data_IF_133618626644
#
_entry.id   IF_133618626644
#
_cell.length_a   1.000
_cell.length_b   1.000
_cell.length_c   1.000
_cell.angle_alpha   90.00
_cell.angle_beta   90.00
_cell.angle_gamma   90.00
#
_symmetry.space_group_name_H-M   'P 1'
#
loop_
_entity.id
_entity.type
_entity.pdbx_description
1 polymer ?
#
# COMPACT_ATOMS: atom_id res chain seq x y z
N UNK A 1 -21.18 -13.96 -0.71
CA UNK A 1 -19.74 -14.73 -0.60
C UNK A 1 -20.16 -16.08 0.07
N UNK A 2 -19.50 -17.06 0.44
CA UNK A 2 -19.72 -18.25 1.49
C UNK A 2 -18.48 -18.12 1.55
N UNK A 3 -18.03 -18.10 2.89
CA UNK A 3 -16.55 -19.02 3.71
C UNK A 3 -16.70 -20.25 3.72
N UNK A 4 -16.15 -21.05 2.98
CA UNK A 4 -16.00 -22.62 2.91
C UNK A 4 -15.16 -22.85 4.44
N UNK A 5 -14.12 -21.72 4.96
CA UNK A 5 -13.42 -22.22 6.12
C UNK A 5 -12.96 -21.23 7.09
N UNK A 6 -13.66 -20.79 8.35
CA UNK A 6 -13.05 -19.75 8.94
C UNK A 6 -11.71 -19.83 9.63
N UNK A 7 -10.97 -19.04 9.44
CA UNK A 7 -9.61 -18.79 10.70
C UNK A 7 -8.68 -19.64 9.60
N UNK A 8 -8.87 -20.53 8.59
CA UNK A 8 -7.90 -21.31 8.16
C UNK A 8 -6.50 -21.42 7.84
N UNK A 9 -5.88 -22.42 8.25
CA UNK A 9 -4.24 -22.08 8.26
C UNK A 9 -4.34 -22.49 6.85
N UNK A 10 -3.51 -21.51 6.42
CA UNK A 10 -2.65 -21.91 4.67
C UNK A 10 -1.28 -21.94 4.54
N UNK A 11 -1.22 -22.60 4.03
CA UNK A 11 1.08 -22.58 4.19
C UNK A 11 0.99 -21.52 2.33
N UNK A 12 1.78 -20.23 2.77
CA UNK A 12 1.83 -19.81 1.13
C UNK A 12 3.08 -20.23 0.50
N UNK A 13 2.82 -20.31 -0.90
CA UNK A 13 3.59 -20.66 -1.87
C UNK A 13 4.70 -19.67 -1.88
N UNK A 14 5.99 -19.58 -1.30
CA UNK A 14 7.28 -18.96 -1.73
C UNK A 14 7.64 -18.97 -3.24
N UNK A 15 7.40 -17.83 -3.67
CA UNK A 15 7.31 -17.28 -5.08
C UNK A 15 9.07 -17.27 -4.65
N UNK A 16 9.55 -16.15 -4.13
CA UNK A 16 10.93 -15.46 -3.88
C UNK A 16 11.15 -15.37 -2.94
N UNK A 17 12.32 -15.81 -2.29
CA UNK A 17 13.45 -15.41 -1.21
C UNK A 17 14.88 -15.57 -1.48
N UNK A 18 15.11 -13.95 -1.26
CA UNK A 18 16.55 -13.63 -1.32
C UNK A 18 16.88 -12.17 -0.49
N UNK A 19 18.29 -11.72 -0.65
CA UNK A 19 18.82 -10.86 0.53
C UNK A 19 19.04 -9.75 -0.78
N UNK A 20 19.01 -8.37 0.16
CA UNK A 20 19.16 -7.21 -0.54
C UNK A 20 21.07 -7.03 -0.06
N UNK A 21 21.81 -6.56 -0.84
CA UNK A 21 23.03 -6.11 -0.43
C UNK A 21 23.20 -4.17 0.63
N UNK A 22 21.92 -4.52 1.27
CA UNK A 22 21.44 -3.14 1.30
C UNK A 22 19.93 -2.63 2.05
N UNK A 23 19.89 -2.17 3.26
CA UNK A 23 18.64 -2.31 3.62
C UNK A 23 17.22 -1.22 2.85
N UNK A 24 16.01 -2.48 3.05
CA UNK A 24 15.15 -1.38 2.34
C UNK A 24 14.63 -0.04 3.38
N UNK A 25 13.96 1.02 2.58
CA UNK A 25 14.17 1.90 2.68
C UNK A 25 12.01 2.45 2.49
N UNK A 26 11.95 1.88 1.72
CA UNK A 26 10.69 2.25 0.84
C UNK A 26 10.23 0.31 0.28
N UNK A 27 8.86 0.07 0.29
CA UNK A 27 8.83 -0.66 -0.92
C UNK A 27 7.10 -0.92 -1.22
N UNK A 28 7.04 -1.38 -2.55
CA UNK A 28 5.72 -1.70 -3.18
C UNK A 28 5.00 -2.90 -4.22
N UNK A 29 4.33 -3.11 -4.37
CA UNK A 29 4.00 -4.41 -5.50
C UNK A 29 3.38 -3.30 -6.70
N UNK A 30 3.99 -3.61 -7.86
CA UNK A 30 3.27 -2.79 -8.62
C UNK A 30 2.85 -4.06 -9.96
N UNK A 31 1.94 -3.69 -10.99
CA UNK A 31 1.56 -4.16 -11.96
C UNK A 31 1.92 -3.48 -13.41
N UNK A 32 2.47 -4.04 -14.16
CA UNK A 32 3.14 -3.44 -15.55
C UNK A 32 2.22 -3.33 -16.15
N UNK A 33 2.31 -2.40 -17.09
CA UNK A 33 1.25 -2.38 -18.25
C UNK A 33 1.01 -3.59 -19.50
N UNK A 34 2.42 -5.18 -18.90
CA UNK A 34 2.43 -6.40 -19.44
C UNK A 34 1.64 -7.16 -18.40
N UNK A 35 0.88 -6.75 -17.48
CA UNK A 35 0.28 -7.14 -16.54
C UNK A 35 0.55 -8.11 -15.46
N UNK A 36 2.14 -8.51 -15.43
CA UNK A 36 3.46 -8.69 -14.58
C UNK A 36 3.54 -8.03 -13.61
N UNK A 37 3.21 -8.61 -12.05
CA UNK A 37 3.38 -8.30 -11.13
C UNK A 37 4.70 -8.25 -10.55
N UNK A 38 5.10 -6.96 -9.99
CA UNK A 38 6.65 -6.67 -9.72
C UNK A 38 6.77 -6.37 -7.78
N UNK A 39 7.66 -6.41 -7.31
CA UNK A 39 7.91 -6.00 -5.97
C UNK A 39 8.65 -5.40 -6.23
N UNK A 40 8.71 -4.13 -5.75
CA UNK A 40 10.10 -2.98 -6.23
C UNK A 40 10.17 -2.41 -4.88
N UNK A 41 11.39 -2.38 -4.85
CA UNK A 41 12.05 -2.25 -3.15
C UNK A 41 13.10 -0.71 -3.64
N UNK A 42 13.09 0.27 -2.91
CA UNK A 42 13.93 1.23 -2.66
C UNK A 42 14.83 1.02 -1.41
N UNK A 43 15.99 1.47 -1.65
CA UNK A 43 16.77 0.94 -0.59
C UNK A 43 17.89 2.50 0.08
N UNK A 44 18.30 2.19 1.24
CA UNK A 44 19.01 3.53 1.46
C UNK A 44 19.79 4.02 0.83
N UNK A 45 20.47 3.23 0.14
CA UNK A 45 21.68 3.90 -0.78
C UNK A 45 21.32 4.52 -2.00
N UNK A 46 19.99 4.36 -2.33
CA UNK A 46 19.21 5.34 -3.44
C UNK A 46 19.11 4.22 -4.72
N UNK A 47 19.65 2.90 -4.60
CA UNK A 47 18.86 2.04 -5.14
C UNK A 47 17.62 1.69 -5.63
N UNK A 48 17.07 1.83 -7.10
CA UNK A 48 15.92 1.43 -6.86
C UNK A 48 15.68 0.02 -7.61
N UNK A 49 15.11 -1.03 -6.93
CA UNK A 49 15.21 -2.59 -7.25
C UNK A 49 13.88 -3.16 -7.73
N UNK A 50 13.71 -3.87 -8.77
CA UNK A 50 12.45 -4.57 -9.24
C UNK A 50 12.55 -6.16 -8.90
N UNK A 51 11.88 -6.73 -8.58
CA UNK A 51 11.79 -8.28 -8.59
C UNK A 51 10.41 -8.69 -9.41
N UNK A 52 11.00 -9.84 -9.40
CA UNK A 52 9.71 -10.30 -10.23
C UNK A 52 9.25 -11.61 -9.54
N UNK A 53 8.09 -12.17 -9.96
CA UNK A 53 7.31 -13.23 -9.56
C UNK A 53 7.70 -14.46 -9.71
N UNK A 54 8.30 -14.63 -10.40
CA UNK A 54 8.81 -15.94 -11.50
C UNK A 54 10.57 -16.62 -10.79
N UNK A 55 10.90 -16.16 -9.66
CA UNK A 55 12.32 -16.37 -9.43
C UNK A 55 13.26 -15.84 -10.36
N UNK A 56 13.10 -15.59 -11.22
CA UNK A 56 13.92 -15.74 -12.35
C UNK A 56 15.17 -14.53 -12.19
N UNK A 57 14.49 -13.21 -12.44
CA UNK A 57 15.40 -12.15 -12.45
C UNK A 57 15.25 -11.13 -11.39
N UNK A 58 16.43 -10.40 -11.23
CA UNK A 58 16.10 -8.64 -10.91
C UNK A 58 16.85 -7.67 -11.37
N UNK A 59 15.89 -6.54 -12.00
CA UNK A 59 16.03 -5.44 -12.67
C UNK A 59 16.52 -4.05 -11.75
N UNK A 60 17.61 -4.08 -12.30
CA UNK A 60 17.67 -2.57 -11.21
C UNK A 60 17.91 -1.24 -12.02
N UNK A 61 17.24 -0.24 -11.17
CA UNK A 61 17.03 0.66 -11.86
C UNK A 61 18.51 1.89 -11.38
N UNK A 62 19.02 2.29 -12.44
CA UNK A 62 20.73 3.22 -12.17
C UNK A 62 20.03 5.08 -12.02
N UNK A 63 19.28 4.85 -10.92
CA UNK A 63 18.62 5.81 -10.67
C UNK A 63 19.67 7.11 -9.98
N UNK A 64 19.73 8.43 -10.05
CA UNK A 64 20.52 9.54 -9.69
C UNK A 64 20.41 9.78 -8.36
N UNK A 65 19.79 8.98 -7.85
CA UNK A 65 19.32 8.86 -6.11
C UNK A 65 20.70 8.95 -5.56
N UNK A 66 21.60 9.61 -4.20
CA UNK A 66 22.33 10.06 -3.55
C UNK A 66 21.81 9.73 -2.13
N UNK A 67 20.70 9.71 -1.85
CA UNK A 67 19.97 9.31 -0.64
C UNK A 67 18.97 8.36 -0.65
N UNK A 68 18.37 7.99 0.82
CA UNK A 68 17.35 7.03 1.02
C UNK A 68 16.49 6.85 0.05
N UNK A 69 15.63 5.75 -0.42
CA UNK A 69 14.20 5.72 -0.99
C UNK A 69 13.51 6.25 -0.25
N UNK A 70 12.35 6.92 0.42
CA UNK A 70 11.59 6.94 1.29
C UNK A 70 10.44 6.85 0.93
N UNK A 71 9.65 6.47 -0.73
CA UNK A 71 8.42 6.65 -0.40
C UNK A 71 8.53 6.09 -2.41
N UNK A 72 8.05 4.92 -2.47
CA UNK A 72 7.66 4.61 -4.13
C UNK A 72 5.61 4.58 -4.14
N UNK A 73 5.81 4.91 -4.95
CA UNK A 73 3.92 4.72 -6.21
C UNK A 73 3.82 4.45 -7.10
N UNK A 74 2.94 3.57 -7.60
CA UNK A 74 2.40 3.37 -8.69
C UNK A 74 1.75 3.56 -9.24
N UNK A 75 1.50 3.88 -10.82
CA UNK A 75 0.46 4.42 -11.26
C UNK A 75 0.49 5.44 -12.80
N UNK A 76 -0.44 5.89 -13.44
CA UNK A 76 -0.07 6.72 -14.78
C UNK A 76 0.05 8.20 -14.22
N UNK A 77 1.22 8.26 -13.44
CA UNK A 77 1.31 10.48 -13.23
C UNK A 77 1.19 11.28 -14.26
N UNK A 78 2.12 10.94 -15.31
CA UNK A 78 2.42 11.98 -16.22
C UNK A 78 1.50 11.38 -17.60
N UNK A 79 0.05 10.93 -17.08
CA UNK A 79 -0.90 10.43 -18.05
C UNK A 79 -0.46 10.19 -19.57
N UNK A 80 0.41 9.20 -19.56
CA UNK A 80 1.29 8.62 -20.88
C UNK A 80 0.56 7.26 -21.56
N UNK A 81 -0.47 7.12 -20.81
CA UNK A 81 -1.07 5.95 -21.39
C UNK A 81 -0.70 4.51 -20.67
N UNK A 82 0.64 4.72 -20.25
CA UNK A 82 0.94 3.45 -19.32
C UNK A 82 1.56 3.74 -17.69
N UNK A 83 1.14 2.58 -16.95
CA UNK A 83 1.42 3.02 -15.48
C UNK A 83 2.93 2.85 -15.62
N UNK A 84 3.61 3.87 -14.64
CA UNK A 84 5.05 4.17 -14.51
C UNK A 84 5.18 3.94 -12.87
N UNK A 85 6.73 3.74 -12.15
CA UNK A 85 6.99 4.10 -10.94
C UNK A 85 7.21 5.14 -10.63
N UNK A 86 7.35 5.72 -9.89
CA UNK A 86 7.87 7.41 -8.87
C UNK A 86 8.28 6.52 -7.78
N UNK A 87 9.74 6.89 -7.73
CA UNK A 87 10.10 7.07 -6.52
C UNK A 87 11.02 8.04 -5.86
N UNK A 88 10.88 8.05 -5.06
CA UNK A 88 11.23 9.77 -4.00
C UNK A 88 12.38 9.65 -2.87
N UNK A 89 12.97 9.98 -3.14
CA UNK A 89 14.52 10.15 -2.08
C UNK A 89 13.97 11.25 -0.71
N UNK A 90 15.14 10.57 0.05
CA UNK A 90 14.54 11.90 1.48
C UNK A 90 15.14 13.44 0.71
N UNK A 91 16.06 13.34 0.36
CA UNK A 91 16.27 14.93 0.16
C UNK A 91 15.11 16.12 -1.10
N UNK A 92 14.33 14.76 -1.71
CA UNK A 92 12.98 15.27 -2.06
C UNK A 92 13.23 15.06 -3.80
N UNK A 93 14.31 14.58 -4.44
CA UNK A 93 14.45 13.86 -5.85
C UNK A 93 13.36 13.13 -6.26
N UNK A 94 12.83 13.40 -6.97
CA UNK A 94 11.76 12.49 -7.78
C UNK A 94 11.93 11.72 -9.10
N UNK A 95 11.91 10.53 -9.38
CA UNK A 95 12.06 10.11 -10.85
C UNK A 95 10.97 9.12 -10.88
N UNK A 96 10.24 9.34 -12.12
CA UNK A 96 9.55 8.39 -12.54
C UNK A 96 10.47 7.43 -13.69
N UNK A 97 9.79 6.45 -13.45
CA UNK A 97 10.25 5.33 -14.29
C UNK A 97 9.89 4.34 -14.94
N UNK A 98 9.83 3.96 -16.36
CA UNK A 98 9.41 2.69 -16.60
C UNK A 98 9.07 1.49 -15.83
N UNK A 99 8.68 0.40 -15.80
CA UNK A 99 8.55 -0.66 -15.84
C UNK A 99 9.78 -1.53 -16.35
N UNK A 100 10.48 -2.68 -16.12
CA UNK A 100 11.07 -3.46 -16.93
C UNK A 100 10.29 -4.53 -17.64
N UNK A 101 10.81 -4.24 -19.20
CA UNK A 101 10.08 -5.00 -20.14
C UNK A 101 10.81 -6.19 -20.12
N UNK A 102 9.88 -7.74 -20.90
CA UNK A 102 10.42 -8.63 -20.51
C UNK A 102 10.27 -8.64 -22.44
N UNK A 103 11.06 -8.96 -23.32
CA UNK A 103 11.36 -9.43 -25.05
C UNK A 103 11.62 -10.91 -25.07
N UNK A 104 11.25 -11.74 -25.35
CA UNK A 104 11.50 -13.28 -25.24
C UNK A 104 12.29 -13.66 -23.64
N UNK A 105 13.40 -13.86 -24.16
CA UNK A 105 14.81 -14.23 -22.96
C UNK A 105 15.16 -13.50 -22.50
N UNK A 106 14.93 -12.02 -22.62
CA UNK A 106 15.37 -10.94 -22.04
C UNK A 106 14.47 -9.51 -21.26
N UNK A 107 15.22 -9.70 -19.90
CA UNK A 107 14.48 -8.20 -19.47
C UNK A 107 15.42 -7.56 -19.46
N UNK A 108 15.15 -6.54 -19.83
CA UNK A 108 15.39 -4.74 -20.08
C UNK A 108 15.48 -4.04 -18.94
N UNK A 109 16.30 -3.64 -18.61
CA UNK A 109 16.20 -2.18 -17.57
C UNK A 109 14.90 -1.47 -17.66
N UNK A 110 14.48 -0.85 -16.22
CA UNK A 110 13.33 0.43 -16.40
C UNK A 110 14.54 1.42 -16.96
N UNK A 111 13.68 2.23 -17.53
CA UNK A 111 14.64 3.95 -18.36
C UNK A 111 13.63 4.85 -17.76
N UNK A 112 14.82 5.71 -17.11
CA UNK A 112 14.07 7.11 -16.33
C UNK A 112 12.94 7.86 -17.48
N UNK A 113 12.32 8.47 -16.93
CA UNK A 113 11.06 8.74 -18.10
C UNK A 113 11.16 10.47 -17.52
N UNK A 114 11.43 10.95 -16.48
CA UNK A 114 10.95 11.92 -15.90
C UNK A 114 11.74 12.34 -14.67
N UNK A 115 12.23 13.41 -14.30
CA UNK A 115 12.89 13.81 -12.80
C UNK A 115 12.60 15.60 -12.61
N UNK A 116 12.32 15.46 -11.25
CA UNK A 116 12.37 17.31 -10.49
C UNK A 116 12.48 16.76 -8.93
N UNK A 117 13.01 17.78 -8.51
CA UNK A 117 13.36 17.90 -7.38
C UNK A 117 11.51 18.70 -6.54
N UNK A 118 11.20 17.60 -5.74
CA UNK A 118 10.27 18.33 -5.17
C UNK A 118 10.40 18.81 -3.06
N UNK A 119 9.39 19.19 -2.29
CA UNK A 119 10.18 18.97 -0.87
C UNK A 119 10.70 17.57 -0.58
N UNK A 120 11.44 17.71 0.27
CA UNK A 120 12.46 16.59 1.65
C UNK A 120 10.86 16.00 2.12
N UNK A 121 11.66 15.23 3.32
CA UNK A 121 10.60 14.57 3.73
C UNK A 121 9.77 13.95 3.51
N UNK A 122 9.39 13.59 2.35
CA UNK A 122 8.54 12.69 1.59
C UNK A 122 8.78 11.62 2.18
N UNK A 123 7.42 10.65 2.62
CA UNK A 123 7.82 9.55 3.64
C UNK A 123 6.30 8.30 2.71
N UNK A 124 5.52 8.52 2.50
CA UNK A 124 4.73 7.87 1.71
C UNK A 124 4.56 8.93 0.36
N UNK A 125 3.77 7.82 -0.59
CA UNK A 125 3.22 8.80 -1.59
C UNK A 125 1.75 7.50 -2.38
N UNK A 126 1.18 7.68 -2.96
CA UNK A 126 0.04 7.17 -4.17
C UNK A 126 -0.29 8.15 -5.39
N UNK A 127 -0.67 7.12 -6.21
CA UNK A 127 -1.04 8.26 -7.23
C UNK A 127 -2.62 7.61 -7.58
N UNK A 128 -3.75 8.43 -7.77
CA UNK A 128 -4.87 8.07 -7.55
C UNK A 128 -5.76 9.32 -8.47
N UNK A 129 -7.08 9.41 -9.47
CA UNK A 129 -7.47 10.66 -9.55
C UNK A 129 -8.46 11.09 -8.42
N UNK A 130 -7.92 11.86 -7.85
CA UNK A 130 -8.42 12.59 -6.91
C UNK A 130 -9.88 13.32 -6.59
N UNK A 131 -9.74 14.42 -7.83
CA UNK A 131 -10.83 15.37 -8.24
C UNK A 131 -11.98 14.98 -8.97
N UNK A 132 -11.99 13.35 -9.76
CA UNK A 132 -12.51 13.01 -10.53
C UNK A 132 -12.42 13.24 -12.53
N UNK A 133 -11.56 13.75 -12.49
CA UNK A 133 -11.50 14.59 -13.81
C UNK A 133 -10.67 13.61 -14.70
N UNK A 134 -10.45 12.61 -14.68
CA UNK A 134 -9.83 11.16 -14.95
C UNK A 134 -8.65 11.03 -15.06
N UNK A 135 -7.42 12.41 -14.64
CA UNK A 135 -6.09 12.50 -14.81
C UNK A 135 -5.53 12.13 -12.65
N UNK A 136 -4.99 10.92 -12.89
CA UNK A 136 -4.34 10.72 -11.74
C UNK A 136 -3.68 12.00 -11.39
N UNK A 137 -3.48 12.34 -9.70
CA UNK A 137 -2.64 13.21 -8.85
C UNK A 137 -1.63 12.05 -8.02
N UNK A 138 -0.14 12.95 -7.73
CA UNK A 138 0.35 12.37 -6.81
C UNK A 138 -0.39 12.99 -5.35
N UNK A 139 -0.27 12.10 -4.34
CA UNK A 139 -0.67 12.48 -2.94
C UNK A 139 0.45 11.98 -2.59
N UNK A 140 1.05 12.74 -1.33
CA UNK A 140 2.09 12.45 -0.56
C UNK A 140 2.18 12.94 0.77
N UNK A 141 2.82 12.19 1.89
CA UNK A 141 2.81 12.43 3.03
C UNK A 141 3.70 12.57 3.83
N UNK A 142 3.84 13.27 4.51
CA UNK A 142 5.38 14.31 5.00
C UNK A 142 5.74 14.02 6.30
N UNK A 143 6.85 13.57 6.68
CA UNK A 143 7.20 13.64 8.02
C UNK A 143 7.30 14.87 8.93
N UNK A 144 7.05 16.10 8.42
CA UNK A 144 6.82 17.13 8.99
C UNK A 144 5.20 17.55 9.18
N UNK A 145 4.19 16.62 8.96
CA UNK A 145 2.68 16.59 9.82
C UNK A 145 1.80 17.39 8.33
N UNK A 146 2.61 17.26 7.44
CA UNK A 146 2.02 17.31 6.14
C UNK A 146 1.31 16.61 4.92
N UNK A 147 0.32 16.43 4.58
CA UNK A 147 0.14 16.19 3.37
C UNK A 147 -0.24 17.09 2.31
N UNK A 148 0.59 16.36 1.30
CA UNK A 148 0.08 17.51 -0.40
C UNK A 148 -0.15 16.79 -1.49
N UNK A 149 -1.11 17.26 -3.08
CA UNK A 149 -1.35 16.61 -3.69
C UNK A 149 -0.55 17.41 -5.35
N UNK A 150 -0.14 16.84 -5.60
CA UNK A 150 0.67 17.11 -6.99
C UNK A 150 -0.33 16.78 -8.35
N UNK A 151 -0.08 17.53 -9.75
CA UNK A 151 -0.67 17.17 -10.68
C UNK A 151 0.38 17.80 -11.51
N UNK A 152 0.60 16.57 -12.56
CA UNK A 152 1.88 16.66 -14.31
C UNK A 152 0.96 17.84 -15.05
N UNK A 153 1.76 19.16 -14.96
CA UNK A 153 0.85 19.89 -16.23
C UNK A 153 2.17 20.53 -16.53
N UNK A 154 2.32 20.30 -18.09
CA UNK A 154 3.24 21.34 -18.95
C UNK A 154 5.09 20.26 -18.71
N UNK A 155 4.98 19.51 -18.56
CA UNK A 155 6.00 18.93 -18.29
C UNK A 155 7.04 19.01 -16.86
N UNK A 156 5.66 19.26 -15.98
CA UNK A 156 6.45 19.32 -14.37
C UNK A 156 5.44 19.29 -13.60
N UNK A 157 5.66 18.56 -12.33
CA UNK A 157 4.74 18.17 -10.90
C UNK A 157 4.71 19.48 -9.85
N UNK A 158 3.26 20.05 -10.56
CA UNK A 158 2.68 21.64 -9.29
C UNK A 158 2.09 20.78 -8.52
N UNK A 159 2.01 21.40 -7.22
CA UNK A 159 1.25 21.39 -6.20
C UNK A 159 -0.02 21.78 -6.05
N UNK A 160 -1.32 21.12 -6.04
CA UNK A 160 -2.50 21.45 -6.02
C UNK A 160 -3.00 21.52 -4.80
N UNK A 161 -2.74 21.51 -3.64
CA UNK A 161 -3.35 21.63 -2.41
C UNK A 161 -2.05 20.70 -1.24
N UNK A 162 -2.01 21.71 0.04
CA UNK A 162 -1.39 21.17 1.47
C UNK A 162 -2.34 21.18 2.29
N UNK A 163 -2.22 20.20 2.80
CA UNK A 163 -2.71 20.35 4.26
C UNK A 163 -1.47 20.14 5.52
N UNK A 164 -1.76 21.14 6.63
CA UNK A 164 -0.87 20.58 7.61
C UNK A 164 -2.00 20.02 8.79
N UNK A 165 -1.91 19.02 9.47
CA UNK A 165 -2.36 18.29 10.49
C UNK A 165 -1.91 18.31 12.04
N UNK A 166 -2.75 18.00 12.62
CA UNK A 166 -2.43 19.14 14.30
C UNK A 166 -0.83 18.28 14.72
N UNK A 167 -0.63 16.76 14.63
CA UNK A 167 0.07 16.05 15.33
C UNK A 167 0.72 15.24 14.40
N UNK A 168 1.96 14.33 14.53
CA UNK A 168 2.67 12.99 13.83
C UNK A 168 1.93 12.04 13.18
N UNK A 169 1.65 12.09 11.90
CA UNK A 169 1.24 11.43 11.01
C UNK A 169 1.90 9.77 11.30
N UNK A 170 0.92 8.52 11.81
CA UNK A 170 1.54 7.46 11.93
C UNK A 170 1.09 6.27 11.09
N UNK A 171 -0.16 6.66 10.68
CA UNK A 171 -1.09 5.73 9.77
C UNK A 171 -1.77 6.46 9.00
N UNK A 172 -1.58 6.11 7.44
CA UNK A 172 -2.02 7.14 6.57
C UNK A 172 -3.09 4.96 5.50
N UNK A 173 -4.28 5.97 5.90
CA UNK A 173 -5.31 4.98 4.84
C UNK A 173 -6.37 5.52 3.82
N UNK A 174 -5.67 5.31 2.13
CA UNK A 174 -6.35 6.13 1.83
C UNK A 174 -7.78 5.37 0.72
N UNK A 175 -8.87 5.69 0.81
CA UNK A 175 -10.31 4.88 0.17
C UNK A 175 -11.24 5.60 -0.67
N UNK A 176 -11.93 5.20 -1.09
CA UNK A 176 -13.56 6.13 -2.16
C UNK A 176 -14.67 5.46 -1.54
N UNK A 177 -15.07 6.21 -1.25
CA UNK A 177 -16.38 6.70 -1.26
C UNK A 177 -17.43 5.67 -2.26
N UNK A 178 -18.40 4.93 -2.10
CA UNK A 178 -19.44 4.83 -3.27
C UNK A 178 -19.55 5.55 -4.81
N UNK A 179 -19.92 6.93 -4.23
CA UNK A 179 -19.92 7.78 -5.51
C UNK A 179 -18.02 7.89 -6.26
N UNK A 180 -17.62 7.13 -5.92
CA UNK A 180 -15.82 7.26 -6.37
C UNK A 180 -15.36 8.24 -5.88
N UNK A 181 -15.48 9.26 -4.97
CA UNK A 181 -14.82 10.28 -4.09
C UNK A 181 -13.62 9.62 -3.33
N UNK A 182 -12.41 10.28 -3.65
CA UNK A 182 -11.16 10.02 -2.99
C UNK A 182 -10.83 10.48 -1.34
N UNK A 183 -10.90 9.84 -0.53
CA UNK A 183 -10.31 10.57 1.06
C UNK A 183 -9.09 9.53 1.64
N UNK A 184 -8.65 10.45 2.52
CA UNK A 184 -7.79 9.51 3.25
C UNK A 184 -7.85 10.03 4.45
N UNK A 185 -8.16 8.93 5.61
CA UNK A 185 -7.83 8.95 7.14
C UNK A 185 -6.39 8.56 7.61
N UNK A 186 -5.87 9.72 8.47
CA UNK A 186 -4.62 9.96 8.97
C UNK A 186 -4.54 9.44 10.41
N UNK A 187 -4.33 8.39 10.96
CA UNK A 187 -3.89 8.25 12.15
C UNK A 187 -2.61 9.24 12.99
N UNK A 188 -2.99 9.48 13.87
CA UNK A 188 -2.69 10.61 14.68
C UNK A 188 -1.53 10.34 15.88
N UNK A 189 -0.17 10.43 15.74
CA UNK A 189 0.91 10.07 16.74
C UNK A 189 0.38 10.24 18.42
N UNK A 190 0.11 9.68 19.13
CA UNK A 190 -0.63 9.65 20.64
C UNK A 190 -2.15 10.22 20.85
N UNK A 191 -2.98 10.37 20.21
CA UNK A 191 -3.91 11.44 19.45
C UNK A 191 -5.13 10.14 19.74
N UNK A 192 -6.63 10.56 20.55
CA UNK A 192 -7.58 10.15 20.30
C UNK A 192 -8.35 10.36 19.07
N UNK A 193 -8.31 10.99 18.10
CA UNK A 193 -8.64 11.56 16.81
C UNK A 193 -8.13 11.34 15.70
N UNK A 194 -8.61 10.97 14.29
CA UNK A 194 -7.85 11.34 13.34
C UNK A 194 -8.56 12.24 12.39
N UNK A 195 -7.51 12.47 11.32
CA UNK A 195 -7.79 13.85 10.66
C UNK A 195 -8.00 12.86 9.29
N UNK A 196 -9.54 13.12 8.37
CA UNK A 196 -10.39 13.26 7.31
C UNK A 196 -9.91 14.42 6.52
N UNK A 197 -9.03 13.38 5.05
CA UNK A 197 -8.86 14.87 4.13
C UNK A 197 -9.77 14.45 2.66
N UNK A 198 -10.84 14.94 2.52
CA UNK A 198 -11.62 14.86 1.27
C UNK A 198 -10.91 15.73 0.03
N UNK A 199 -10.02 15.11 -0.57
CA UNK A 199 -9.54 15.68 -1.64
C UNK A 199 -9.79 16.53 -2.67
N UNK A 200 -11.19 15.97 -3.10
CA UNK A 200 -12.31 16.90 -4.36
C UNK A 200 -12.91 18.01 -3.25
N UNK A 201 -13.30 17.91 -2.36
CA UNK A 201 -13.79 19.10 -1.14
C UNK A 201 -12.61 19.89 -0.99
N UNK A 202 -11.18 19.80 -1.18
CA UNK A 202 -10.02 20.01 -0.23
C UNK A 202 -10.22 20.29 1.31
N UNK A 203 -11.34 19.45 1.72
CA UNK A 203 -11.89 19.84 2.99
C UNK A 203 -11.06 18.84 3.99
N UNK A 204 -10.47 19.01 5.43
CA UNK A 204 -9.83 18.54 5.99
C UNK A 204 -10.35 18.88 7.93
N UNK A 205 -10.92 17.83 8.21
CA UNK A 205 -11.73 17.37 9.43
C UNK A 205 -11.22 16.56 10.49
N UNK A 206 -11.63 17.17 11.65
CA UNK A 206 -10.77 15.99 13.26
C UNK A 206 -12.17 15.51 13.25
N UNK A 207 -11.99 13.94 13.16
CA UNK A 207 -13.14 13.27 14.16
C UNK A 207 -12.39 12.18 14.83
N UNK A 208 -12.96 12.26 15.94
CA UNK A 208 -12.81 11.38 16.83
C UNK A 208 -12.98 10.09 16.87
N UNK A 209 -11.76 9.59 17.51
CA UNK A 209 -11.82 8.26 17.37
C UNK A 209 -12.49 7.44 18.47
N UNK A 210 -13.20 6.26 18.13
CA UNK A 210 -14.20 5.37 19.09
C UNK A 210 -13.04 4.71 20.33
N UNK A 211 -13.07 5.57 21.55
CA UNK A 211 -12.17 4.39 22.20
C UNK A 211 -12.53 4.54 23.37
N UNK A 212 -13.20 3.97 24.32
CA UNK A 212 -12.99 3.49 26.05
C UNK A 212 -11.68 2.90 26.08
N UNK A 213 -10.79 2.87 25.44
CA UNK A 213 -9.37 1.90 25.68
C UNK A 213 -8.51 3.03 26.48
N UNK A 214 -7.50 2.22 27.54
CA UNK A 214 -6.33 2.72 27.86
C UNK A 214 -5.05 3.25 26.62
N UNK A 215 -4.58 4.88 27.44
CA UNK A 215 -3.93 5.59 26.91
C UNK A 215 -2.73 4.77 25.52
N UNK A 216 -2.02 3.72 25.60
CA UNK A 216 -1.44 3.49 24.80
C UNK A 216 -1.81 2.37 23.35
N UNK A 217 -2.91 2.25 23.39
CA UNK A 217 -3.33 0.98 22.00
C UNK A 217 -3.33 2.28 20.79
N UNK A 218 -2.27 1.98 19.91
CA UNK A 218 -2.39 3.02 18.73
C UNK A 218 -4.35 1.93 17.50
N UNK A 219 -4.54 2.71 17.01
CA UNK A 219 -5.77 1.85 16.15
C UNK A 219 -5.78 2.72 15.14
N UNK A 220 -6.05 1.75 13.34
CA UNK A 220 -6.24 2.46 12.36
C UNK A 220 -7.37 2.23 11.67
N UNK A 221 -8.36 3.11 11.49
CA UNK A 221 -9.25 3.39 10.59
C UNK A 221 -9.07 2.91 9.18
N UNK A 222 -9.80 2.13 8.09
CA UNK A 222 -9.67 1.81 7.06
C UNK A 222 -10.61 1.91 6.23
N UNK A 223 -10.59 2.61 5.18
CA UNK A 223 -11.90 2.61 4.54
C UNK A 223 -12.53 1.34 4.41
N UNK A 224 -14.07 1.27 4.04
CA UNK A 224 -14.71 0.19 3.48
C UNK A 224 -13.89 0.09 2.18
N UNK A 225 -13.62 0.42 1.16
CA UNK A 225 -13.37 0.21 -0.39
C UNK A 225 -11.78 1.03 0.14
N UNK A 226 -11.04 -0.04 0.07
CA UNK A 226 -9.60 0.83 0.60
C UNK A 226 -8.54 0.78 -0.39
N UNK A 227 -7.86 1.77 -0.60
CA UNK A 227 -7.33 2.18 -2.13
C UNK A 227 -5.57 2.27 -2.11
N UNK A 228 -5.16 2.32 -0.49
CA UNK A 228 -3.63 2.06 -0.21
C UNK A 228 -3.97 2.08 1.68
N UNK A 229 -3.19 1.60 2.34
CA UNK A 229 -3.21 1.79 4.02
C UNK A 229 -1.97 1.45 4.32
N UNK A 230 -1.40 2.22 5.19
CA UNK A 230 0.27 1.57 5.20
C UNK A 230 0.07 2.51 6.82
N UNK A 231 1.53 1.88 7.75
CA UNK A 231 1.77 2.20 9.08
C UNK A 231 3.11 2.91 8.70
N UNK A 232 3.20 4.18 9.25
CA UNK A 232 4.38 5.09 9.07
C UNK A 232 5.20 5.05 10.14
N UNK A 233 6.02 4.28 10.60
CA UNK A 233 7.16 4.41 11.66
C UNK A 233 6.75 3.82 13.32
N UNK A 234 5.06 3.07 13.15
CA UNK A 234 4.61 2.29 14.39
C UNK A 234 3.83 1.24 14.00
N UNK A 235 3.75 0.73 15.71
CA UNK A 235 2.47 -0.55 15.31
C UNK A 235 1.68 -0.29 15.77
N UNK A 236 0.33 -1.02 15.45
CA UNK A 236 -0.92 -0.88 15.54
C UNK A 236 -1.43 -2.57 16.40
N UNK A 237 -2.42 -2.54 17.55
CA UNK A 237 -3.01 -3.35 17.61
C UNK A 237 -4.41 -3.26 17.34
N UNK A 238 -4.92 -2.43 16.83
CA UNK A 238 -6.18 -2.60 16.25
C UNK A 238 -6.63 -2.11 15.36
N UNK A 239 -7.38 -2.52 14.10
CA UNK A 239 -7.87 -1.99 12.94
C UNK A 239 -9.48 -2.22 12.56
N UNK A 240 -10.09 -0.83 12.33
CA UNK A 240 -11.55 -0.23 12.58
C UNK A 240 -11.58 -0.49 10.80
N UNK A 241 -12.65 -1.34 9.79
CA UNK A 241 -13.06 -1.10 8.91
C UNK A 241 -14.26 0.52 9.39
N UNK A 242 -13.92 1.18 8.15
CA UNK A 242 -14.64 2.48 8.57
C UNK A 242 -15.55 2.60 7.31
N UNK A 243 -16.76 3.11 7.46
CA UNK A 243 -17.72 3.57 5.94
C UNK A 243 -18.14 4.77 6.34
N UNK A 244 -17.77 5.97 5.97
CA UNK A 244 -18.31 7.38 5.80
C UNK A 244 -19.75 7.57 5.37
N UNK A 245 -19.84 6.64 4.22
CA UNK A 245 -21.75 6.76 4.03
C UNK A 245 -22.43 6.49 4.47
N UNK A 246 -22.04 5.62 5.45
CA UNK A 246 -23.02 4.74 6.54
C UNK A 246 -22.83 5.05 7.80
N UNK A 247 -21.80 5.48 8.03
CA UNK A 247 -21.31 6.42 9.51
C UNK A 247 -21.15 4.64 10.48
N UNK A 248 -20.94 3.51 9.87
CA UNK A 248 -20.43 2.06 10.57
C UNK A 248 -18.84 1.87 10.85
N UNK A 249 -18.45 1.31 11.67
CA UNK A 249 -17.56 1.16 12.01
C UNK A 249 -17.56 -0.48 12.34
N UNK A 250 -16.23 -1.16 12.04
CA UNK A 250 -16.12 -2.82 12.10
C UNK A 250 -14.77 -3.29 12.83
N UNK A 251 -14.83 -3.32 14.26
CA UNK A 251 -13.93 -3.89 14.70
C UNK A 251 -13.22 -5.03 14.08
N UNK A 252 -11.90 -5.48 13.42
CA UNK A 252 -11.09 -6.46 12.98
C UNK A 252 -10.44 -7.13 14.32
N UNK A 253 -10.91 -8.27 14.69
CA UNK A 253 -10.26 -9.25 15.61
C UNK A 253 -8.98 -9.25 15.19
N UNK A 254 -8.10 -8.81 15.83
CA UNK A 254 -6.30 -9.05 15.64
C UNK A 254 -6.32 -10.79 16.86
N UNK A 255 -5.95 -11.70 16.09
CA UNK A 255 -5.65 -12.87 17.04
C UNK A 255 -4.22 -13.37 17.23
N UNK A 256 -3.71 -12.22 16.62
CA UNK A 256 -1.99 -12.25 16.62
C UNK A 256 -1.42 -11.43 17.15
N UNK A 257 -0.34 -11.01 17.26
CA UNK A 257 0.44 -10.44 17.99
C UNK A 257 0.09 -8.72 17.15
N UNK A 258 1.76 -7.13 17.79
CA UNK A 258 1.12 -6.21 16.96
C UNK A 258 1.57 -6.18 15.35
N UNK A 259 0.47 -5.62 15.22
CA UNK A 259 0.74 -5.23 13.93
C UNK A 259 2.06 -4.42 13.65
N UNK A 260 2.93 -5.15 12.84
CA UNK A 260 4.02 -3.83 12.06
C UNK A 260 3.61 -3.62 10.59
N UNK A 261 2.90 -4.29 9.58
CA UNK A 261 3.03 -3.56 8.74
C UNK A 261 1.81 -3.96 8.15
N UNK A 262 0.73 -3.61 7.22
CA UNK A 262 -0.44 -3.60 6.96
C UNK A 262 0.05 -3.40 5.33
N UNK A 263 -0.98 -4.03 4.04
CA UNK A 263 -1.38 -3.76 2.55
C UNK A 263 -2.80 -4.00 2.62
N UNK A 264 -3.19 -3.40 1.29
CA UNK A 264 -4.91 -3.34 0.64
C UNK A 264 -4.54 -3.96 -0.43
N UNK A 265 -5.65 -4.87 -1.27
CA UNK A 265 -5.88 -5.08 -2.17
C UNK A 265 -7.09 -5.71 -2.39
N UNK A 266 -7.66 -5.77 -4.09
CA UNK A 266 -8.74 -6.00 -4.13
C UNK A 266 -8.26 -7.10 -5.34
N UNK A 267 -9.05 -8.35 -5.04
CA UNK A 267 -8.94 -9.23 -5.90
C UNK A 267 -9.98 -9.42 -7.17
N UNK A 268 -9.70 -9.81 -8.17
CA UNK A 268 -11.03 -9.64 -9.66
C UNK A 268 -12.26 -10.00 -9.51
N UNK A 269 -12.60 -10.67 -8.51
CA UNK A 269 -13.70 -11.52 -8.13
C UNK A 269 -14.54 -10.32 -7.37
N UNK A 270 -14.04 -9.25 -7.20
CA UNK A 270 -14.79 -7.83 -6.06
C UNK A 270 -14.50 -8.43 -4.81
N UNK A 271 -13.72 -9.22 -4.32
CA UNK A 271 -13.15 -9.76 -2.82
C UNK A 271 -11.75 -8.62 -2.23
N UNK A 272 -12.61 -7.76 -1.31
CA UNK A 272 -11.36 -6.97 -0.87
C UNK A 272 -10.79 -7.51 0.34
N UNK A 273 -9.67 -6.95 0.12
CA UNK A 273 -8.60 -7.59 1.04
C UNK A 273 -7.60 -6.76 2.13
N UNK A 274 -7.69 -7.14 3.65
CA UNK A 274 -6.53 -6.55 4.74
C UNK A 274 -5.49 -7.46 4.68
N UNK A 275 -4.32 -7.13 4.41
CA UNK A 275 -3.31 -8.04 4.82
C UNK A 275 -2.54 -7.64 5.99
N UNK A 276 -2.61 -7.96 6.82
CA UNK A 276 -1.36 -7.64 8.36
C UNK A 276 -0.44 -8.50 8.70
N UNK A 277 0.49 -8.09 8.92
CA UNK A 277 1.64 -9.00 9.30
C UNK A 277 2.15 -8.45 10.91
N UNK A 278 2.54 -9.22 11.82
CA UNK A 278 2.78 -9.03 13.28
C UNK A 278 4.52 -9.35 12.93
N UNK A 279 4.99 -8.96 14.21
CA UNK A 279 6.55 -9.42 14.71
C UNK A 279 6.92 -10.53 14.38
N UNK A 280 6.29 -11.12 14.56
CA UNK A 280 6.61 -12.48 14.99
C UNK A 280 6.09 -13.64 12.92
N UNK A 281 6.01 -12.72 12.37
CA UNK A 281 5.84 -13.42 10.63
C UNK A 281 4.20 -13.65 10.61
N UNK A 282 3.63 -13.68 11.46
CA UNK A 282 2.21 -14.06 11.52
C UNK A 282 1.39 -13.29 10.37
N UNK A 283 0.58 -13.89 9.70
CA UNK A 283 0.35 -12.61 8.66
C UNK A 283 -1.23 -13.88 8.69
N UNK A 284 -2.09 -12.47 8.46
CA UNK A 284 -4.17 -12.44 8.51
C UNK A 284 -4.44 -12.08 7.19
N UNK A 285 -5.06 -12.39 6.75
CA UNK A 285 -6.12 -11.92 5.90
C UNK A 285 -7.17 -11.42 6.04
N UNK A 286 -8.10 -10.80 6.17
CA UNK A 286 -9.14 -10.08 6.19
C UNK A 286 -10.02 -9.87 4.96
N UNK A 287 -11.11 -10.17 4.88
CA UNK A 287 -11.92 -9.87 3.15
C UNK A 287 -13.51 -9.70 3.57
N UNK A 288 -13.72 -9.31 2.55
CA UNK A 288 -15.34 -8.55 2.72
C UNK A 288 -15.39 -8.04 0.99
N UNK A 289 -16.97 -7.58 0.84
CA UNK A 289 -17.17 -6.97 -0.37
C UNK A 289 -18.00 -5.92 -0.12
N UNK A 290 -18.58 -5.10 -0.98
CA UNK A 290 -19.14 -4.03 -0.92
C UNK A 290 -20.41 -3.87 -0.28
N UNK A 291 -21.53 -4.61 -0.65
CA UNK A 291 -22.77 -5.17 -0.41
C UNK A 291 -22.44 -5.83 1.25
N UNK A 292 -21.08 -6.46 1.66
CA UNK A 292 -21.44 -7.22 2.83
C UNK A 292 -20.71 -6.55 4.28
N UNK A 293 -21.14 -6.57 5.12
CA UNK A 293 -20.53 -6.22 6.68
C UNK A 293 -18.76 -7.01 6.81
N UNK A 294 -17.74 -5.71 6.75
CA UNK A 294 -16.89 -6.87 6.90
C UNK A 294 -16.87 -7.71 8.20
N UNK A 295 -16.31 -8.84 7.77
CA UNK A 295 -15.68 -9.89 9.07
C UNK A 295 -14.84 -9.31 9.85
N UNK A 296 -15.32 -9.98 11.09
CA UNK A 296 -14.87 -9.41 11.82
C UNK A 296 -13.32 -10.33 12.75
N UNK A 297 -13.40 -12.06 11.96
CA UNK A 297 -12.49 -12.26 12.47
C UNK A 297 -11.61 -12.91 10.84
N UNK A 298 -10.21 -13.18 10.34
CA UNK A 298 -9.57 -13.21 9.41
C UNK A 298 -9.78 -14.44 8.72
N UNK A 299 -9.59 -14.59 7.55
CA UNK A 299 -10.25 -15.36 6.37
C UNK A 299 -9.16 -16.73 6.65
N UNK A 300 -7.76 -16.12 6.71
CA UNK A 300 -6.70 -16.38 6.21
C UNK A 300 -5.97 -16.66 7.26
N UNK A 301 -4.92 -17.57 8.01
CA UNK A 301 -3.73 -17.53 8.90
C UNK A 301 -2.57 -17.87 8.15
N UNK A 302 -1.34 -17.45 7.91
CA UNK A 302 -0.41 -17.82 7.64
C UNK A 302 0.99 -17.30 8.53
N UNK A 303 1.94 -18.21 7.85
CA UNK A 303 3.24 -17.78 8.24
C UNK A 303 3.92 -17.11 7.21
N UNK A 304 5.13 -16.12 7.67
CA UNK A 304 5.94 -15.56 6.41
C UNK A 304 7.23 -15.51 7.17
N UNK A 305 8.17 -14.86 6.65
CA UNK A 305 9.27 -14.41 7.13
C UNK A 305 9.11 -13.33 8.72
N UNK A 306 9.46 -13.46 9.64
CA UNK A 306 9.69 -12.55 11.07
C UNK A 306 9.78 -11.49 10.32
N UNK A 307 9.59 -10.07 11.44
CA UNK A 307 10.72 -8.96 10.92
C UNK A 307 10.34 -7.86 9.98
N UNK A 308 9.36 -8.24 9.41
CA UNK A 308 8.89 -7.68 8.38
C UNK A 308 8.90 -6.07 8.57
N UNK A 309 9.30 -5.40 7.93
CA UNK A 309 9.38 -3.50 8.01
C UNK A 309 8.48 -3.50 6.65
N UNK A 310 8.34 -3.78 5.61
CA UNK A 310 7.56 -3.24 4.49
C UNK A 310 6.71 -4.47 3.99
N UNK A 311 5.38 -4.47 3.67
CA UNK A 311 4.21 -5.29 3.15
C UNK A 311 3.59 -4.57 1.96
N UNK A 312 3.78 -5.60 0.78
CA UNK A 312 2.54 -4.99 -0.27
C UNK A 312 2.19 -6.00 -0.86
N UNK A 313 0.59 -5.87 -1.09
CA UNK A 313 -0.23 -6.91 -2.05
C UNK A 313 -0.92 -6.29 -2.92
N UNK A 314 -0.53 -7.03 -4.37
CA UNK A 314 -1.29 -7.51 -5.48
C UNK A 314 -2.39 -8.61 -5.77
N UNK A 315 -3.08 -7.87 -6.42
CA UNK A 315 -4.25 -9.27 -6.70
C UNK A 315 -3.47 -10.27 -8.43
N UNK A 316 -3.73 -11.18 -8.44
CA UNK A 316 -3.31 -11.72 -9.53
C UNK A 316 -4.34 -11.61 -10.07
N UNK A 317 -3.85 -10.93 -11.64
CA UNK A 317 -5.08 -10.63 -12.93
C UNK A 317 -5.31 -11.70 -13.30
N UNK A 318 -4.87 -13.14 -13.59
CA UNK A 318 -5.01 -13.92 -14.31
C UNK A 318 -5.43 -15.15 -13.45
N UNK A 319 -5.58 -15.05 -12.09
CA UNK A 319 -6.60 -16.06 -11.25
C UNK A 319 -7.52 -15.03 -10.35
N UNK A 320 -8.59 -15.40 -10.43
CA UNK A 320 -9.38 -14.85 -9.59
C UNK A 320 -9.38 -14.58 -8.25
N UNK A 321 -8.94 -15.74 -7.55
CA UNK A 321 -8.87 -15.78 -5.92
C UNK A 321 -7.07 -16.02 -5.34
N UNK A 322 -6.68 -15.22 -6.02
CA UNK A 322 -5.01 -15.30 -5.67
C UNK A 322 -4.50 -14.04 -5.67
N UNK A 323 -3.84 -13.96 -4.36
CA UNK A 323 -2.89 -12.87 -4.37
C UNK A 323 -1.39 -13.18 -4.26
N UNK A 324 -0.42 -11.71 -4.78
CA UNK A 324 0.59 -12.03 -4.12
C UNK A 324 0.61 -11.46 -3.35
N UNK A 325 1.70 -11.64 -1.99
CA UNK A 325 2.20 -10.75 -0.57
C UNK A 325 3.96 -10.84 -0.62
N UNK A 326 4.26 -9.56 -0.79
CA UNK A 326 5.57 -9.21 -0.75
C UNK A 326 5.77 -8.13 0.25
N UNK A 327 6.87 -8.77 0.93
CA UNK A 327 7.67 -7.87 2.09
C UNK A 327 9.18 -8.40 2.15
N UNK A 328 9.55 -6.90 2.99
CA UNK A 328 10.98 -7.08 3.13
C UNK A 328 10.89 -6.69 4.25
N UNK A 329 12.43 -7.32 5.16
CA UNK A 329 12.45 -7.58 6.56
C UNK A 329 13.43 -6.74 6.98
N UNK A 330 14.11 -6.37 8.32
CA UNK A 330 14.81 -5.63 9.14
C UNK A 330 16.22 -6.25 9.02
N UNK A 331 16.21 -7.04 8.42
CA UNK A 331 17.31 -8.29 8.65
C UNK A 331 18.15 -8.44 6.73
N UNK A 332 17.14 -7.23 5.94
CA UNK A 332 17.63 -7.67 4.37
C UNK A 332 17.25 -8.64 3.72
N UNK A 333 16.54 -9.24 4.43
CA UNK A 333 15.46 -10.14 3.09
C UNK A 333 14.57 -9.58 2.74
N UNK A 334 14.30 -10.11 1.34
CA UNK A 334 12.84 -9.93 0.70
C UNK A 334 12.04 -11.33 0.35
N UNK A 335 10.95 -11.14 0.22
CA UNK A 335 10.15 -12.89 -0.05
C UNK A 335 8.78 -11.79 -0.88
N UNK A 336 8.44 -13.01 -1.63
CA UNK A 336 7.13 -12.71 -2.25
C UNK A 336 6.62 -13.87 -2.31
N UNK A 337 5.41 -14.33 -1.36
CA UNK A 337 4.37 -15.14 -1.44
C UNK A 337 3.25 -15.32 -2.25
N UNK A 338 2.66 -16.04 -3.00
CA UNK A 338 1.77 -16.43 -3.12
C UNK A 338 0.57 -17.32 -2.57
N UNK A 339 -0.42 -16.41 -2.46
CA UNK A 339 -2.03 -16.64 -1.80
C UNK A 339 -3.17 -17.72 -2.41
N UNK A 340 -3.57 -18.21 -2.59
CA UNK A 340 -4.62 -18.90 -3.08
C UNK A 340 -5.87 -19.11 -1.97
N UNK A 341 -6.90 -18.49 -2.67
CA UNK A 341 -8.25 -18.48 -1.00
C UNK A 341 -9.00 -19.34 -2.23
N UNK A 342 -8.87 -20.16 -3.59
CA UNK A 342 -10.07 -20.72 -4.05
C UNK A 342 -10.35 -21.69 -3.22
N UNK A 343 -9.29 -22.39 -1.64
CA UNK A 343 -10.13 -23.22 -0.74
C UNK A 343 -11.28 -22.99 0.02
N UNK A 344 -10.73 -21.36 0.02
CA UNK A 344 -11.37 -20.85 1.53
C UNK A 344 -12.56 -20.40 0.74
N UNK A 345 -12.93 -19.68 -0.17
CA UNK A 345 -13.75 -18.54 -0.39
C UNK A 345 -14.47 -19.29 -1.50
N UNK A 346 -15.85 -19.39 -1.54
CA UNK A 346 -16.92 -19.62 -2.36
C UNK A 346 -17.28 -18.12 -3.24
N UNK A 347 -17.76 -17.56 -4.27
CA UNK A 347 -18.34 -16.98 -4.60
C UNK A 347 -18.93 -17.14 -5.74
N UNK A 348 -20.22 -16.95 -5.39
CA UNK A 348 -21.37 -17.23 -6.23
C UNK A 348 -21.65 -15.88 -6.97
N UNK A 349 -21.62 -16.24 -8.58
CA UNK A 349 -21.52 -15.11 -9.85
C UNK A 349 -23.07 -15.19 -9.78
N UNK A 350 -23.67 -14.56 -9.40
CA UNK A 350 -25.54 -14.14 -9.85
C UNK A 350 -25.98 -13.22 -11.00
#
# INVERSE_FOLDING_TARGET
>A
MRVLREGAFLCPKAMLTTHLNCPSSSAVMGISPQQQPFFIVGKVNGEVVFFTTDHSEVSKCGGRFNSPITAIAVGNLRHSEKDEVVAISADGLLQSMSFPRRDGNTLYQPVILFEQFLNANICAAQIADIDGDDRNEMIVVMTDRVVRTYRFIDGRLRTLNKWEVPSQICGLSIGSTRAGRIYALLAQLHEKYIVKIEFAQKNCTILPQSTTGDGGTYELDVPMNPVQVSLIGTLTSRLFIVNPDCNTENELKNVAGDIVCVATTTLPNGLRLIVTVDTHGVLLLFGWRDNLVPQALPLVRCHVLADAEYVSAVADKMHENTLFVALSTLYFKVAIYRVDLSSIVQIKKH
#
